data_IF_291470873657
#
_entry.id   IF_291470873657
#
_cell.length_a   1.000
_cell.length_b   1.000
_cell.length_c   1.000
_cell.angle_alpha   90.00
_cell.angle_beta   90.00
_cell.angle_gamma   90.00
#
_symmetry.space_group_name_H-M   'P 1'
#
loop_
_entity.id
_entity.type
_entity.pdbx_description
1 polymer ?
#
# COMPACT_ATOMS: atom_id res chain seq x y z
N UNK A 1 -27.31 -19.20 5.73
CA UNK A 1 -27.49 -17.83 5.35
C UNK A 1 -26.56 -18.01 4.17
N UNK A 2 -27.18 -18.11 2.76
CA UNK A 2 -26.63 -17.70 1.59
C UNK A 2 -26.11 -16.40 1.31
N UNK A 3 -25.39 -15.70 1.28
CA UNK A 3 -24.39 -14.31 0.75
C UNK A 3 -24.51 -14.13 -0.56
N UNK A 4 -25.75 -13.59 -1.12
CA UNK A 4 -25.72 -13.61 -2.50
C UNK A 4 -24.71 -12.67 -2.89
N UNK A 5 -23.70 -12.80 -4.04
CA UNK A 5 -22.53 -12.22 -4.23
C UNK A 5 -22.75 -10.84 -4.80
N UNK A 6 -22.10 -10.01 -3.96
CA UNK A 6 -22.37 -8.52 -4.46
C UNK A 6 -21.83 -8.14 -5.74
N UNK A 7 -22.80 -7.74 -6.49
CA UNK A 7 -22.73 -7.56 -8.06
C UNK A 7 -21.41 -6.49 -8.40
N UNK A 8 -20.05 -6.95 -8.59
CA UNK A 8 -19.49 -5.89 -8.66
C UNK A 8 -19.41 -4.33 -9.65
N UNK A 9 -19.35 -3.43 -9.63
CA UNK A 9 -20.53 -1.89 -9.71
C UNK A 9 -19.07 -2.22 -11.30
N UNK A 10 -19.24 -1.30 -12.71
CA UNK A 10 -18.46 -1.12 -13.86
C UNK A 10 -17.37 -0.02 -13.06
N UNK A 11 -17.53 0.61 -12.08
CA UNK A 11 -16.73 1.69 -11.63
C UNK A 11 -15.34 0.65 -10.74
N UNK A 12 -15.81 0.04 -10.14
CA UNK A 12 -15.36 -1.18 -9.15
C UNK A 12 -14.51 -2.04 -10.42
N UNK A 13 -14.85 -2.45 -11.59
CA UNK A 13 -14.26 -3.47 -12.26
C UNK A 13 -12.52 -2.95 -13.38
N UNK A 14 -13.50 -1.30 -13.25
CA UNK A 14 -12.67 -0.37 -14.03
C UNK A 14 -10.91 -0.25 -13.10
N UNK A 15 -11.78 0.01 -11.66
CA UNK A 15 -10.06 0.57 -10.77
C UNK A 15 -9.38 -0.79 -10.51
N UNK A 16 -10.38 -1.37 -10.18
CA UNK A 16 -9.14 -2.94 -10.02
C UNK A 16 -8.28 -3.59 -10.71
N UNK A 17 -8.96 -3.50 -12.18
CA UNK A 17 -8.27 -3.78 -13.50
C UNK A 17 -7.28 -2.62 -13.77
N UNK A 18 -7.27 -1.35 -13.65
CA UNK A 18 -6.15 -0.89 -13.80
C UNK A 18 -5.40 -0.85 -12.46
N UNK A 19 -5.71 -1.09 -11.07
CA UNK A 19 -4.77 -1.40 -10.28
C UNK A 19 -3.63 -2.46 -10.04
N UNK A 20 -4.39 -3.63 -11.23
CA UNK A 20 -3.80 -4.79 -11.28
C UNK A 20 -2.61 -4.44 -12.11
N UNK A 21 -3.03 -3.65 -13.32
CA UNK A 21 -1.86 -3.78 -14.81
C UNK A 21 -1.02 -2.20 -14.06
N UNK A 22 -1.74 -1.35 -13.35
CA UNK A 22 -0.21 -0.42 -13.31
C UNK A 22 0.57 -1.36 -12.42
N UNK A 23 0.21 -2.27 -11.45
CA UNK A 23 1.04 -2.67 -10.76
C UNK A 23 2.21 -3.58 -11.32
N UNK A 24 1.49 -4.45 -11.75
CA UNK A 24 1.80 -5.64 -13.02
C UNK A 24 2.75 -5.21 -13.99
N UNK A 25 2.16 -4.10 -14.74
CA UNK A 25 2.80 -4.06 -16.29
C UNK A 25 3.51 -2.63 -15.91
N UNK A 26 3.37 -1.96 -15.06
CA UNK A 26 3.66 -0.64 -15.13
C UNK A 26 2.71 0.42 -15.45
N UNK A 27 3.01 1.88 -15.05
CA UNK A 27 1.72 2.72 -15.33
C UNK A 27 2.16 3.20 -16.86
N UNK A 28 3.40 3.45 -17.20
CA UNK A 28 3.68 4.07 -18.60
C UNK A 28 3.29 3.02 -19.63
N UNK A 29 3.90 1.40 -19.61
CA UNK A 29 2.94 0.58 -20.30
C UNK A 29 1.58 -0.17 -20.41
N UNK A 30 1.03 0.73 -19.49
CA UNK A 30 -0.51 0.59 -19.34
C UNK A 30 -1.23 1.36 -20.20
N UNK A 31 -1.67 1.10 -21.14
CA UNK A 31 -2.90 2.13 -22.21
C UNK A 31 -4.23 2.29 -21.55
N UNK A 32 -5.29 2.96 -21.47
CA UNK A 32 -6.34 2.54 -21.59
C UNK A 32 -7.07 1.83 -22.14
N UNK A 33 -6.97 1.18 -23.60
CA UNK A 33 -7.14 0.45 -24.47
C UNK A 33 -7.06 -0.87 -23.86
N UNK A 34 -5.51 -1.03 -23.05
CA UNK A 34 -5.30 -2.28 -22.66
C UNK A 34 -6.42 -2.44 -21.11
N UNK A 35 -6.86 -1.44 -20.52
CA UNK A 35 -7.58 -1.52 -18.92
C UNK A 35 -9.21 -1.75 -19.72
N UNK A 36 -9.55 -1.09 -20.70
CA UNK A 36 -11.10 -1.32 -21.73
C UNK A 36 -11.25 -3.01 -21.65
N UNK A 37 -10.36 -3.49 -22.49
CA UNK A 37 -9.91 -5.03 -23.12
C UNK A 37 -10.07 -5.68 -21.82
N UNK A 38 -9.75 -6.09 -21.13
CA UNK A 38 -9.36 -6.38 -19.78
C UNK A 38 -10.04 -6.54 -18.33
N UNK A 39 -10.97 -5.15 -18.42
CA UNK A 39 -11.66 -4.75 -17.81
C UNK A 39 -13.38 -5.37 -18.20
N UNK A 40 -13.18 -5.27 -19.36
CA UNK A 40 -14.96 -5.67 -20.33
C UNK A 40 -15.90 -4.59 -19.99
N UNK A 41 -15.38 -3.40 -20.17
CA UNK A 41 -16.12 -2.09 -19.84
C UNK A 41 -16.48 -1.55 -21.14
N UNK A 42 -17.52 -0.38 -21.59
CA UNK A 42 -16.68 0.48 -23.00
C UNK A 42 -16.21 1.44 -22.39
N UNK A 43 -15.12 1.99 -23.38
CA UNK A 43 -14.53 3.23 -23.53
C UNK A 43 -15.50 4.47 -23.09
N UNK A 44 -16.52 4.89 -23.27
CA UNK A 44 -17.40 5.54 -22.95
C UNK A 44 -17.42 5.52 -21.59
N UNK A 45 -17.98 4.65 -20.82
CA UNK A 45 -17.87 4.41 -19.26
C UNK A 45 -16.76 4.36 -18.67
N UNK A 46 -15.57 3.92 -19.31
CA UNK A 46 -14.00 4.24 -18.50
C UNK A 46 -14.09 6.18 -18.23
N UNK A 47 -14.78 6.46 -19.07
CA UNK A 47 -14.44 8.15 -19.58
C UNK A 47 -15.29 8.83 -18.55
N UNK A 48 -16.93 8.23 -18.97
CA UNK A 48 -17.66 8.95 -17.83
C UNK A 48 -17.29 8.76 -15.95
N UNK A 49 -16.42 7.30 -15.89
CA UNK A 49 -16.44 7.67 -14.62
C UNK A 49 -15.00 8.29 -14.29
N UNK A 50 -13.88 8.25 -14.95
CA UNK A 50 -12.86 8.65 -14.34
C UNK A 50 -12.28 9.92 -15.19
N UNK A 51 -12.27 10.05 -16.48
CA UNK A 51 -12.44 10.97 -17.28
C UNK A 51 -11.26 11.25 -18.01
N UNK A 52 -9.82 10.78 -17.18
CA UNK A 52 -8.86 10.45 -18.01
C UNK A 52 -7.77 9.23 -17.33
N UNK A 53 -6.75 8.96 -17.88
CA UNK A 53 -5.90 7.49 -17.17
C UNK A 53 -5.14 8.61 -15.95
N UNK A 54 -5.22 9.78 -15.88
CA UNK A 54 -4.39 10.73 -14.81
C UNK A 54 -5.25 10.22 -13.46
N UNK A 55 -6.47 10.61 -13.59
CA UNK A 55 -7.72 10.66 -12.84
C UNK A 55 -7.75 9.17 -12.21
N UNK A 56 -7.47 8.11 -13.11
CA UNK A 56 -8.07 6.56 -12.89
C UNK A 56 -6.65 6.15 -11.98
N UNK A 57 -5.63 7.11 -12.23
CA UNK A 57 -4.16 6.70 -11.49
C UNK A 57 -4.33 7.15 -10.27
N UNK A 58 -5.32 8.45 -9.87
CA UNK A 58 -5.18 9.26 -8.55
C UNK A 58 -6.16 7.98 -7.82
N UNK A 59 -7.30 7.50 -8.04
CA UNK A 59 -7.97 6.71 -7.86
C UNK A 59 -7.63 5.55 -7.28
N UNK A 60 -7.01 5.12 -7.89
CA UNK A 60 -5.89 4.06 -7.88
C UNK A 60 -4.82 4.28 -6.80
N UNK A 61 -4.39 5.55 -6.06
CA UNK A 61 -3.59 5.86 -5.31
C UNK A 61 -4.23 6.00 -4.01
N UNK A 62 -5.52 6.72 -3.83
CA UNK A 62 -6.36 6.74 -2.95
C UNK A 62 -6.94 5.13 -2.28
N UNK A 63 -7.37 4.26 -3.17
CA UNK A 63 -7.17 3.05 -3.04
C UNK A 63 -6.26 2.57 -2.00
N UNK A 64 -5.21 2.26 -2.49
CA UNK A 64 -4.00 1.78 -1.82
C UNK A 64 -3.84 2.68 -0.60
N UNK A 65 -4.21 4.17 -0.42
CA UNK A 65 -4.17 4.33 0.84
C UNK A 65 -5.19 4.08 1.78
N UNK A 66 -6.18 4.00 1.51
CA UNK A 66 -7.48 3.58 2.35
C UNK A 66 -7.01 2.20 2.84
N UNK A 67 -6.20 1.08 1.99
CA UNK A 67 -5.90 -0.41 2.94
C UNK A 67 -5.06 -0.13 3.75
N UNK A 68 -3.59 0.69 3.67
CA UNK A 68 -3.32 1.17 4.79
C UNK A 68 -3.79 2.40 6.10
N UNK A 69 -4.68 2.83 5.88
CA UNK A 69 -4.98 3.55 6.96
C UNK A 69 -6.20 2.73 7.45
N UNK A 70 -6.89 1.76 7.13
CA UNK A 70 -7.47 0.87 7.11
C UNK A 70 -6.89 -0.10 8.13
N UNK A 71 -5.35 -0.41 7.86
CA UNK A 71 -4.48 -1.09 9.02
C UNK A 71 -4.45 -0.49 10.07
N UNK A 72 -4.02 1.10 9.63
CA UNK A 72 -3.80 1.55 11.29
C UNK A 72 -5.16 1.95 11.62
N UNK A 73 -6.14 2.44 11.51
CA UNK A 73 -7.20 2.86 11.90
C UNK A 73 -8.51 1.75 12.44
N UNK A 74 -8.05 0.78 11.70
CA UNK A 74 -9.18 -0.53 12.29
C UNK A 74 -8.51 -1.53 12.92
N UNK A 75 -7.90 -1.92 11.92
CA UNK A 75 -7.55 -3.58 12.36
C UNK A 75 -5.94 -3.53 13.39
N UNK A 76 -5.65 -2.65 13.07
CA UNK A 76 -4.02 -2.87 14.80
C UNK A 76 -4.83 -1.99 15.57
N UNK A 77 -5.66 -0.98 16.11
CA UNK A 77 -6.16 -0.66 17.14
C UNK A 77 -7.10 -2.04 17.71
N UNK A 78 -7.99 -2.63 16.97
CA UNK A 78 -8.56 -4.23 17.43
C UNK A 78 -7.98 -4.86 18.39
N UNK A 79 -6.56 -5.00 17.61
CA UNK A 79 -5.83 -6.25 18.72
C UNK A 79 -5.14 -5.30 19.69
N UNK A 80 -5.95 -6.47 20.99
CA UNK A 80 -5.79 -6.38 22.21
C UNK A 80 -4.28 -7.01 23.00
N UNK A 81 -3.48 -5.90 22.86
CA UNK A 81 -2.29 -6.13 23.01
C UNK A 81 -1.14 -4.56 23.44
N UNK A 82 -0.01 -4.48 24.01
CA UNK A 82 0.54 -3.68 23.56
C UNK A 82 0.91 -3.05 22.90
N UNK A 83 1.52 -1.16 22.38
CA UNK A 83 1.79 -0.75 21.21
C UNK A 83 3.37 -1.68 20.65
N UNK A 84 4.01 -1.77 20.98
CA UNK A 84 4.95 -2.39 20.82
C UNK A 84 4.70 -3.85 19.63
N UNK A 85 3.51 -4.60 20.06
CA UNK A 85 3.05 -5.73 19.64
C UNK A 85 1.98 -5.51 18.37
N UNK A 86 1.56 -4.33 18.15
CA UNK A 86 0.50 -3.57 17.40
C UNK A 86 1.57 -3.39 16.20
N UNK A 87 2.67 -2.32 16.45
CA UNK A 87 3.80 -1.89 15.82
C UNK A 87 4.01 -3.41 14.95
N UNK A 88 4.45 -4.58 15.43
CA UNK A 88 5.08 -5.61 14.94
C UNK A 88 3.50 -6.41 14.18
N UNK A 89 2.82 -6.54 14.47
CA UNK A 89 1.53 -6.64 13.90
C UNK A 89 1.00 -6.26 12.22
N UNK A 90 1.90 -5.05 12.31
CA UNK A 90 1.48 -4.89 11.18
C UNK A 90 2.49 -5.42 9.59
N UNK A 91 3.67 -5.91 10.09
CA UNK A 91 4.65 -6.78 9.47
C UNK A 91 3.70 -8.27 9.28
N UNK A 92 2.37 -8.85 10.37
CA UNK A 92 1.95 -9.61 9.98
C UNK A 92 1.05 -9.36 8.65
N UNK A 93 -0.10 -8.31 8.28
CA UNK A 93 -0.81 -7.47 7.29
C UNK A 93 -0.27 -7.46 6.12
N UNK A 94 1.24 -7.12 6.65
CA UNK A 94 2.03 -7.18 4.88
C UNK A 94 2.29 -8.50 4.52
N UNK A 95 2.29 -9.55 5.29
CA UNK A 95 2.45 -10.42 4.77
C UNK A 95 1.50 -11.62 4.33
N UNK A 96 0.18 -11.08 4.85
CA UNK A 96 -1.13 -11.53 4.39
C UNK A 96 -1.34 -10.57 3.45
N UNK A 97 -0.80 -9.43 2.98
CA UNK A 97 -1.16 -8.68 1.40
C UNK A 97 0.24 -9.48 0.44
N UNK A 98 1.56 -9.38 1.20
CA UNK A 98 2.38 -10.37 0.08
C UNK A 98 2.32 -11.89 -0.36
N UNK A 99 0.64 -12.47 -0.17
CA UNK A 99 0.31 -13.51 0.11
C UNK A 99 -0.43 -13.58 -1.15
N UNK A 100 -0.88 -12.27 -1.43
CA UNK A 100 -2.30 -12.09 -2.56
C UNK A 100 -1.91 -12.42 -3.61
N UNK A 101 -2.53 -13.23 -5.15
CA UNK A 101 -1.95 -13.63 -6.38
C UNK A 101 -1.59 -11.82 -7.12
N UNK A 102 -2.23 -11.09 -6.42
CA UNK A 102 -2.61 -9.60 -7.06
C UNK A 102 -1.16 -8.40 -5.84
N UNK A 103 -0.34 -9.38 -5.50
CA UNK A 103 0.86 -8.39 -4.92
C UNK A 103 2.05 -8.38 -6.02
N UNK A 104 1.82 -7.22 -6.35
CA UNK A 104 3.08 -6.75 -7.19
C UNK A 104 3.79 -5.36 -6.54
N UNK A 105 4.03 -5.57 -5.59
CA UNK A 105 4.60 -4.21 -4.77
C UNK A 105 3.46 -3.13 -4.30
N UNK A 106 4.30 -2.07 -3.64
CA UNK A 106 3.46 -0.78 -3.13
C UNK A 106 3.43 0.18 -4.60
N UNK A 107 2.05 0.26 -5.13
CA UNK A 107 1.77 1.31 -6.24
C UNK A 107 2.67 2.88 -6.07
N UNK A 108 2.82 3.36 -4.75
CA UNK A 108 3.21 4.30 -5.01
C UNK A 108 4.92 4.74 -4.98
N UNK A 109 5.86 3.19 -4.90
CA UNK A 109 7.11 3.14 -4.63
C UNK A 109 6.95 3.08 -6.52
N UNK A 110 6.18 1.70 -6.67
CA UNK A 110 6.62 1.32 -8.49
C UNK A 110 6.27 2.92 -9.08
N UNK A 111 5.17 4.09 -8.85
CA UNK A 111 4.84 4.92 -9.37
C UNK A 111 6.08 6.04 -9.67
N UNK A 112 6.48 6.17 -8.73
CA UNK A 112 7.61 7.43 -8.33
C UNK A 112 9.10 6.43 -9.01
N UNK A 113 9.07 5.36 -9.08
CA UNK A 113 10.48 5.01 -10.11
C UNK A 113 10.36 4.77 -10.95
N UNK A 114 9.12 4.82 -11.95
CA UNK A 114 8.89 4.88 -13.31
C UNK A 114 8.87 5.88 -13.79
N UNK A 115 8.52 6.66 -13.06
CA UNK A 115 8.23 8.66 -13.64
C UNK A 115 9.44 9.30 -13.13
N UNK A 116 9.06 10.25 -14.55
CA UNK A 116 10.71 10.80 -14.76
C UNK A 116 10.79 11.75 -13.36
N UNK A 117 11.78 12.39 -12.76
CA UNK A 117 11.74 13.08 -11.46
C UNK A 117 11.72 14.80 -12.00
N UNK A 118 10.85 15.28 -12.92
CA UNK A 118 10.32 15.96 -13.28
C UNK A 118 8.27 16.15 -12.95
N UNK A 119 8.49 14.88 -12.55
CA UNK A 119 7.01 15.04 -12.33
C UNK A 119 6.00 15.10 -10.89
N UNK A 120 5.92 16.09 -10.47
CA UNK A 120 5.93 16.76 -9.33
C UNK A 120 4.64 16.11 -8.60
N UNK A 121 3.77 16.15 -9.17
CA UNK A 121 1.96 14.99 -8.72
C UNK A 121 2.44 14.02 -8.11
N UNK A 122 3.06 13.29 -8.97
CA UNK A 122 2.94 11.79 -8.45
C UNK A 122 3.95 11.76 -6.89
N UNK A 123 4.75 12.22 -7.02
CA UNK A 123 5.85 12.12 -5.84
C UNK A 123 5.30 13.62 -4.81
N UNK A 124 4.51 14.19 -5.04
CA UNK A 124 3.28 14.65 -4.27
C UNK A 124 2.31 14.29 -3.24
N UNK A 125 1.93 13.00 -4.09
CA UNK A 125 0.90 12.25 -3.52
C UNK A 125 1.74 11.19 -2.86
N UNK A 126 2.92 10.47 -3.46
CA UNK A 126 3.50 9.59 -2.63
C UNK A 126 4.29 10.60 -1.44
N UNK A 127 4.81 11.77 -1.14
CA UNK A 127 5.48 12.30 -0.27
C UNK A 127 3.97 12.58 0.88
N UNK A 128 2.85 12.90 0.17
CA UNK A 128 1.85 13.14 1.46
C UNK A 128 1.25 11.55 1.97
N UNK A 129 1.11 10.67 1.47
CA UNK A 129 0.97 9.52 1.33
C UNK A 129 1.46 9.15 2.76
N UNK A 130 3.11 8.97 2.32
CA UNK A 130 3.97 8.53 3.55
C UNK A 130 3.90 9.06 4.97
N UNK A 131 3.49 10.83 4.86
CA UNK A 131 3.73 11.72 5.86
C UNK A 131 2.74 11.66 6.83
N UNK A 132 1.84 10.77 6.33
CA UNK A 132 0.07 10.13 6.71
C UNK A 132 0.78 9.20 7.37
N UNK A 133 0.95 7.81 7.03
CA UNK A 133 1.65 7.06 7.88
C UNK A 133 2.92 6.97 8.74
N UNK A 134 3.83 7.84 8.32
CA UNK A 134 4.76 8.25 9.47
C UNK A 134 3.88 8.61 10.76
N UNK A 135 2.91 9.61 10.40
CA UNK A 135 2.69 10.41 11.73
C UNK A 135 1.76 9.43 12.30
N UNK A 136 1.49 8.35 11.77
CA UNK A 136 0.10 7.03 12.32
C UNK A 136 1.55 6.12 12.80
N UNK A 137 2.32 5.81 12.39
CA UNK A 137 3.68 5.08 13.07
C UNK A 137 4.40 5.92 14.29
N UNK A 138 4.92 7.24 14.14
CA UNK A 138 5.27 7.98 15.05
C UNK A 138 4.49 7.85 16.92
N UNK A 139 3.13 8.08 16.39
CA UNK A 139 2.10 7.95 17.56
C UNK A 139 2.25 6.26 18.05
N UNK A 140 2.16 5.19 17.62
CA UNK A 140 2.63 4.24 18.17
C UNK A 140 3.68 4.00 18.61
N UNK A 141 4.82 4.38 17.97
CA UNK A 141 5.99 3.88 18.56
C UNK A 141 6.34 4.88 19.46
N UNK A 142 5.46 6.14 19.93
CA UNK A 142 5.60 6.73 21.40
C UNK A 142 4.80 6.22 22.34
N UNK A 143 4.06 5.84 22.02
CA UNK A 143 2.85 4.81 23.06
C UNK A 143 3.83 3.57 23.35
N UNK A 144 4.84 3.41 22.63
CA UNK A 144 5.75 1.96 22.75
C UNK A 144 6.35 2.11 24.00
N UNK A 145 6.87 3.81 25.00
CA UNK A 145 7.60 4.22 25.50
C UNK A 145 9.32 4.50 24.54
N UNK A 146 9.42 4.64 23.41
CA UNK A 146 10.62 4.87 22.83
C UNK A 146 11.41 5.90 23.35
N UNK A 147 12.49 6.12 23.35
CA UNK A 147 13.06 7.22 23.59
C UNK A 147 13.12 8.87 22.52
N UNK A 148 13.25 8.28 21.54
CA UNK A 148 13.05 8.94 20.42
C UNK A 148 12.24 7.93 19.03
N UNK A 149 11.02 8.49 19.23
CA UNK A 149 9.76 7.90 18.44
C UNK A 149 10.69 8.38 16.93
N UNK A 150 10.51 9.63 16.35
CA UNK A 150 11.03 10.18 15.60
C UNK A 150 11.87 9.25 14.79
N UNK A 151 12.83 9.24 15.17
CA UNK A 151 14.39 8.16 14.76
C UNK A 151 13.48 7.06 14.80
N UNK A 152 13.23 6.13 15.78
CA UNK A 152 12.72 5.36 15.49
C UNK A 152 11.82 4.76 14.58
N UNK A 153 10.87 5.91 13.98
CA UNK A 153 9.32 5.47 12.88
C UNK A 153 10.54 5.99 11.79
N UNK A 154 11.63 6.76 11.52
CA UNK A 154 12.17 6.57 10.43
C UNK A 154 13.22 5.06 10.14
N UNK A 155 13.69 4.74 11.11
CA UNK A 155 14.05 3.26 10.85
C UNK A 155 13.31 2.38 10.55
N UNK A 156 11.83 1.99 11.28
CA UNK A 156 10.93 1.15 10.86
C UNK A 156 10.15 1.46 9.69
N UNK A 157 10.10 2.83 9.30
CA UNK A 157 9.74 3.62 7.77
C UNK A 157 10.55 2.72 6.34
N UNK A 158 11.74 2.86 6.85
CA UNK A 158 13.03 2.71 5.91
C UNK A 158 12.87 0.59 6.05
N UNK A 159 12.69 -0.30 6.96
CA UNK A 159 12.58 -1.86 7.02
C UNK A 159 11.04 -1.74 6.62
N UNK A 160 10.17 -1.03 6.49
CA UNK A 160 9.08 -1.30 5.57
C UNK A 160 8.64 -1.16 4.10
N UNK A 161 9.78 -0.33 3.93
CA UNK A 161 10.29 -0.43 2.26
C UNK A 161 10.80 -1.21 2.05
N UNK A 162 11.70 -1.28 2.36
CA UNK A 162 13.08 -2.69 2.09
C UNK A 162 12.33 -3.57 2.07
N UNK A 163 11.13 -4.12 3.37
CA UNK A 163 10.23 -5.90 3.06
C UNK A 163 9.48 -5.94 1.89
N UNK A 164 8.93 -4.43 1.56
CA UNK A 164 8.14 -4.43 0.58
C UNK A 164 8.57 -4.88 -0.86
N UNK A 165 10.08 -4.02 -1.15
CA UNK A 165 10.52 -4.13 -2.02
C UNK A 165 11.21 -5.69 -2.18
N UNK A 166 12.08 -5.96 -1.53
CA UNK A 166 12.26 -7.64 -0.99
C UNK A 166 11.67 -8.45 -0.99
N UNK A 167 9.84 -8.15 -0.70
CA UNK A 167 9.30 -9.22 -0.95
C UNK A 167 8.65 -9.76 -2.54
N UNK A 168 8.49 -8.37 -3.36
CA UNK A 168 8.41 -8.06 -4.84
C UNK A 168 9.72 -8.29 -5.57
N UNK A 169 10.50 -8.34 -5.12
CA UNK A 169 11.65 -8.98 -6.18
C UNK A 169 11.76 -10.58 -5.61
N UNK A 170 11.81 -11.17 -4.34
CA UNK A 170 12.24 -12.67 -4.55
C UNK A 170 10.65 -13.23 -4.61
N UNK A 171 9.72 -12.47 -4.28
CA UNK A 171 7.81 -13.52 -4.68
C UNK A 171 7.91 -14.38 -3.32
N UNK A 172 8.80 -14.05 -2.15
CA UNK A 172 8.41 -14.37 -0.99
C UNK A 172 7.80 -13.73 0.08
N UNK A 173 6.95 -14.09 0.75
CA UNK A 173 6.33 -13.49 1.27
C UNK A 173 6.59 -13.81 2.65
N UNK A 174 7.49 -14.36 3.02
CA UNK A 174 8.45 -14.62 4.52
C UNK A 174 9.43 -13.89 4.91
N UNK A 175 9.70 -12.79 3.50
CA UNK A 175 10.06 -12.15 3.84
C UNK A 175 9.85 -10.74 5.02
N UNK A 176 8.38 -10.55 4.79
CA UNK A 176 7.67 -10.09 5.95
C UNK A 176 8.17 -10.77 7.59
N UNK A 177 8.19 -11.78 8.02
CA UNK A 177 8.31 -12.28 8.96
C UNK A 177 10.16 -11.48 9.96
N UNK A 178 11.24 -12.11 8.20
CA UNK A 178 12.34 -11.34 8.59
C UNK A 178 12.03 -9.72 9.03
N UNK A 179 11.58 -8.48 8.08
CA UNK A 179 10.96 -7.52 8.49
C UNK A 179 10.56 -7.28 10.03
N UNK A 180 9.58 -8.23 10.53
CA UNK A 180 9.28 -8.05 12.14
C UNK A 180 10.35 -8.32 13.06
N UNK A 181 11.33 -9.25 12.64
CA UNK A 181 12.19 -9.95 13.48
C UNK A 181 13.20 -8.65 13.50
N UNK A 182 13.68 -7.65 12.55
CA UNK A 182 14.31 -6.51 12.55
C UNK A 182 13.43 -5.51 13.42
N UNK A 183 12.70 -5.53 13.14
CA UNK A 183 11.32 -4.71 13.98
C UNK A 183 11.26 -4.43 15.53
N UNK A 184 11.49 -6.00 15.93
CA UNK A 184 11.51 -6.15 17.25
C UNK A 184 13.10 -5.27 17.67
N UNK A 185 13.93 -6.31 16.76
CA UNK A 185 15.17 -5.42 17.33
C UNK A 185 15.59 -3.92 17.40
N UNK A 186 15.07 -3.30 16.29
CA UNK A 186 15.03 -1.55 16.78
C UNK A 186 13.94 -1.67 17.76
N UNK A 187 12.72 -2.23 18.20
CA UNK A 187 12.20 -1.09 19.17
C UNK A 187 12.44 -1.96 20.44
N UNK A 188 13.55 -2.66 20.81
CA UNK A 188 14.09 -3.32 22.26
C UNK A 188 15.30 -2.29 22.38
N UNK A 189 16.02 -2.07 20.77
CA UNK A 189 17.08 -0.99 21.69
C UNK A 189 16.55 0.56 21.70
N UNK A 190 15.43 0.72 21.58
CA UNK A 190 15.24 2.52 21.93
C UNK A 190 14.37 2.55 23.18
N UNK A 191 13.94 1.59 23.80
CA UNK A 191 14.10 2.18 25.62
C UNK A 191 15.84 1.87 26.05
#
# INVERSE_FOLDING_TARGET
MTTTPRKISVEEKILQTARRLFCQAGIHATGIARIIEESGVSRRSLYTHYGSKENLLKAVFETEADMWFYWFDIELPQKKCSAEERILALFDLMQEWFRKDDFFGCVFINAVAEHEKCNSWIQEIANAHREKITAKLVAMVAASGAHDPELITEKLNLLIDGTIVAAMVTGDGKIAHIGKQAAADILRCAK
#
